data_IF_426422046997
#
_entry.id   IF_426422046997
#
_cell.length_a   1.000
_cell.length_b   1.000
_cell.length_c   1.000
_cell.angle_alpha   90.00
_cell.angle_beta   90.00
_cell.angle_gamma   90.00
#
_symmetry.space_group_name_H-M   'P 1'
#
loop_
_entity.id
_entity.type
_entity.pdbx_description
1 polymer ?
#
# COMPACT_ATOMS: atom_id res chain seq x y z
N UNK A 1 17.72 -35.78 63.36
CA UNK A 1 16.67 -35.07 62.89
C UNK A 1 17.77 -34.27 61.57
N UNK A 2 17.20 -34.81 60.17
CA UNK A 2 18.05 -34.82 59.32
C UNK A 2 16.87 -34.36 58.81
N UNK A 3 16.91 -32.77 57.81
CA UNK A 3 15.80 -31.94 56.64
C UNK A 3 16.40 -32.42 55.49
N UNK A 4 15.88 -33.14 54.94
CA UNK A 4 15.97 -33.40 53.41
C UNK A 4 15.28 -32.69 52.74
N UNK A 5 15.89 -31.20 52.06
CA UNK A 5 15.19 -30.21 51.49
C UNK A 5 14.75 -30.81 49.71
N UNK A 6 14.12 -31.35 49.14
CA UNK A 6 13.80 -31.69 48.06
C UNK A 6 13.70 -30.02 47.21
N UNK A 7 14.77 -29.46 46.68
CA UNK A 7 14.54 -28.81 45.15
C UNK A 7 14.02 -29.40 44.40
N UNK A 8 12.30 -28.86 43.58
CA UNK A 8 12.33 -29.83 42.44
C UNK A 8 12.48 -27.91 41.38
N UNK A 9 13.48 -28.40 40.86
CA UNK A 9 13.72 -27.60 39.83
C UNK A 9 12.86 -27.48 38.65
N UNK A 10 11.96 -26.66 38.64
CA UNK A 10 10.93 -26.72 37.59
C UNK A 10 11.61 -26.02 36.50
N UNK A 11 12.54 -27.44 35.95
CA UNK A 11 12.78 -26.77 34.24
C UNK A 11 11.76 -26.39 33.35
N UNK A 12 11.16 -24.88 33.29
CA UNK A 12 10.63 -24.60 32.45
C UNK A 12 11.44 -24.28 31.21
N UNK A 13 10.97 -25.69 30.20
CA UNK A 13 11.73 -25.50 28.83
C UNK A 13 11.03 -24.75 28.13
N UNK A 14 11.71 -23.74 27.64
CA UNK A 14 11.23 -22.54 26.68
C UNK A 14 11.01 -23.37 25.17
N UNK A 15 10.24 -23.97 25.23
CA UNK A 15 9.35 -24.14 23.90
C UNK A 15 9.89 -23.11 23.00
N UNK A 16 11.05 -23.16 22.15
CA UNK A 16 11.41 -22.41 20.99
C UNK A 16 10.26 -22.76 19.93
N UNK A 17 9.32 -22.17 19.54
CA UNK A 17 8.60 -22.09 18.57
C UNK A 17 9.58 -22.24 17.29
N UNK A 18 9.57 -23.65 16.58
CA UNK A 18 10.15 -23.57 15.51
C UNK A 18 9.28 -22.85 14.35
N UNK A 19 9.51 -22.06 13.47
CA UNK A 19 9.04 -20.92 12.67
C UNK A 19 8.19 -22.18 11.34
N UNK A 20 6.74 -22.55 11.26
CA UNK A 20 6.56 -24.05 10.54
C UNK A 20 5.98 -22.69 8.98
N UNK A 21 7.07 -23.28 8.21
CA UNK A 21 6.44 -22.89 6.56
C UNK A 21 5.38 -23.57 5.96
N UNK A 22 4.67 -22.87 4.88
CA UNK A 22 3.56 -23.39 3.85
C UNK A 22 5.07 -24.07 2.95
N UNK A 23 5.29 -25.13 2.65
CA UNK A 23 6.03 -25.88 1.97
C UNK A 23 5.60 -25.89 0.06
N UNK A 24 4.53 -25.69 -0.13
CA UNK A 24 4.00 -25.15 -1.37
C UNK A 24 4.43 -24.07 -1.62
N UNK A 25 4.86 -22.85 -1.18
CA UNK A 25 5.04 -21.72 -1.26
C UNK A 25 6.20 -21.50 -1.69
N UNK A 26 7.28 -22.70 -1.13
CA UNK A 26 8.86 -22.34 -1.57
C UNK A 26 9.29 -22.15 -2.80
N UNK A 27 8.76 -22.29 -3.83
CA UNK A 27 9.34 -22.00 -5.27
C UNK A 27 8.69 -20.71 -5.25
N UNK A 28 7.65 -20.40 -4.97
CA UNK A 28 7.27 -18.68 -5.32
C UNK A 28 8.30 -18.47 -4.54
N UNK A 29 8.30 -18.08 -2.88
CA UNK A 29 9.16 -17.41 -2.09
C UNK A 29 10.54 -17.37 -3.20
N UNK A 30 11.29 -17.85 -3.62
CA UNK A 30 12.72 -18.30 -4.16
C UNK A 30 12.72 -17.51 -5.69
N UNK A 31 11.34 -17.62 -6.28
CA UNK A 31 11.36 -16.75 -7.10
C UNK A 31 11.11 -15.55 -6.72
N UNK A 32 10.51 -15.22 -6.27
CA UNK A 32 9.71 -13.79 -5.45
C UNK A 32 11.40 -13.22 -4.92
N UNK A 33 12.17 -13.70 -4.24
CA UNK A 33 13.48 -13.08 -3.88
C UNK A 33 14.13 -12.82 -4.87
N UNK A 34 14.55 -13.58 -6.13
CA UNK A 34 15.49 -13.72 -6.79
C UNK A 34 14.93 -12.59 -8.16
N UNK A 35 13.44 -12.32 -7.99
CA UNK A 35 13.18 -10.96 -9.12
C UNK A 35 13.29 -9.84 -8.60
N UNK A 36 12.91 -9.89 -6.74
CA UNK A 36 13.59 -8.32 -5.97
C UNK A 36 15.02 -8.64 -5.14
N UNK A 37 15.77 -9.13 -5.99
CA UNK A 37 17.06 -9.10 -5.52
C UNK A 37 17.36 -9.34 -4.06
N UNK A 38 16.92 -10.26 -3.53
CA UNK A 38 16.79 -10.04 -1.81
C UNK A 38 17.88 -11.16 -1.63
N UNK A 39 18.45 -10.78 -0.33
CA UNK A 39 19.92 -11.58 -0.06
C UNK A 39 19.43 -11.43 1.63
N UNK A 40 19.14 -12.77 1.99
CA UNK A 40 18.98 -12.58 3.72
C UNK A 40 20.02 -13.32 4.32
N UNK A 41 20.72 -12.63 5.37
CA UNK A 41 21.07 -13.47 6.49
C UNK A 41 20.49 -14.76 7.04
N UNK A 42 20.89 -15.75 7.72
CA UNK A 42 20.16 -17.13 8.35
C UNK A 42 19.62 -16.58 9.51
N UNK A 43 19.49 -15.94 9.64
CA UNK A 43 18.62 -15.28 11.20
C UNK A 43 17.33 -14.52 10.56
N UNK A 44 17.87 -13.77 9.14
CA UNK A 44 16.86 -12.85 9.06
C UNK A 44 15.54 -13.30 8.13
N UNK A 45 16.28 -14.63 6.83
CA UNK A 45 14.71 -15.02 5.79
C UNK A 45 14.25 -15.61 6.48
N UNK A 46 14.26 -16.04 8.15
CA UNK A 46 13.20 -16.87 8.34
C UNK A 46 11.84 -15.78 8.94
N UNK A 47 11.81 -14.94 8.90
CA UNK A 47 10.89 -13.94 9.80
C UNK A 47 10.54 -13.06 8.56
N UNK A 48 11.52 -12.75 7.71
CA UNK A 48 10.77 -12.23 6.12
C UNK A 48 10.09 -13.17 5.47
N UNK A 49 10.53 -14.76 5.46
CA UNK A 49 9.43 -15.46 4.53
C UNK A 49 8.21 -15.68 5.55
N UNK A 50 8.32 -15.37 7.05
CA UNK A 50 6.82 -15.57 7.47
C UNK A 50 6.47 -14.27 7.41
N UNK A 51 6.72 -12.90 7.29
CA UNK A 51 6.03 -11.87 6.33
C UNK A 51 5.16 -11.72 4.98
N UNK A 52 6.27 -12.33 4.59
CA UNK A 52 5.53 -13.13 3.13
C UNK A 52 4.55 -13.66 3.09
N UNK A 53 4.81 -14.90 3.69
CA UNK A 53 3.49 -15.84 3.84
C UNK A 53 2.48 -15.01 4.54
N UNK A 54 2.79 -14.05 5.32
CA UNK A 54 1.85 -14.04 6.28
C UNK A 54 0.82 -12.44 4.91
N UNK A 55 1.82 -11.53 4.08
CA UNK A 55 1.50 -11.05 3.43
C UNK A 55 0.41 -11.64 2.54
N UNK A 56 0.67 -13.17 1.52
CA UNK A 56 0.24 -13.94 0.46
C UNK A 56 -0.92 -14.69 1.13
N UNK A 57 -1.43 -14.85 2.11
CA UNK A 57 -2.57 -15.20 2.61
C UNK A 57 -3.92 -14.68 2.72
N UNK A 58 -3.67 -13.01 3.17
CA UNK A 58 -4.20 -12.02 3.16
C UNK A 58 -4.23 -11.29 1.69
N UNK A 59 -3.73 -11.75 0.69
CA UNK A 59 -3.60 -11.16 -0.97
C UNK A 59 -5.03 -12.53 -1.14
N UNK A 60 -4.80 -13.45 -1.24
CA UNK A 60 -5.18 -14.48 -1.48
C UNK A 60 -6.87 -14.54 -1.05
N UNK A 61 -7.22 -14.08 0.58
CA UNK A 61 -8.20 -13.91 1.15
C UNK A 61 -8.84 -12.78 0.41
N UNK A 62 -8.55 -11.69 0.32
CA UNK A 62 -9.11 -10.26 -0.25
C UNK A 62 -9.41 -10.90 -1.58
N UNK A 63 -8.83 -10.98 -2.65
CA UNK A 63 -9.17 -11.55 -3.57
C UNK A 63 -10.29 -13.05 -4.01
N UNK A 64 -10.50 -13.75 -2.89
CA UNK A 64 -11.46 -14.18 -2.87
C UNK A 64 -12.78 -13.51 -3.01
N UNK A 65 -13.10 -12.86 -1.70
CA UNK A 65 -13.73 -11.72 -1.21
C UNK A 65 -14.31 -10.96 -2.70
N UNK A 66 -13.02 -10.39 -3.32
CA UNK A 66 -13.31 -9.31 -4.37
C UNK A 66 -14.51 -10.65 -5.26
N UNK A 67 -14.15 -11.89 -5.70
CA UNK A 67 -14.89 -13.16 -6.34
C UNK A 67 -15.93 -13.10 -5.90
N UNK A 68 -16.22 -12.79 -4.36
CA UNK A 68 -17.63 -12.71 -3.74
C UNK A 68 -18.46 -11.81 -4.05
N UNK A 69 -18.31 -10.36 -4.96
CA UNK A 69 -18.14 -9.14 -4.94
C UNK A 69 -18.09 -7.99 -3.37
N UNK A 70 -17.19 -8.38 -2.56
CA UNK A 70 -17.12 -7.31 -1.47
C UNK A 70 -16.18 -6.20 -1.35
N UNK A 71 -15.35 -7.10 -2.55
CA UNK A 71 -14.28 -5.40 -2.31
C UNK A 71 -14.84 -4.93 -4.32
N UNK A 72 -14.31 -4.17 -4.26
CA UNK A 72 -14.07 -2.82 -5.75
C UNK A 72 -12.97 -3.16 -6.48
N UNK A 73 -11.40 -3.55 -5.67
CA UNK A 73 -10.63 -3.68 -6.41
C UNK A 73 -9.77 -4.85 -5.59
N UNK A 74 -8.53 -5.71 -6.68
CA UNK A 74 -7.90 -6.87 -6.20
C UNK A 74 -6.75 -6.01 -6.09
N UNK A 75 -5.76 -7.21 -5.32
CA UNK A 75 -4.48 -7.39 -4.56
C UNK A 75 -3.40 -8.18 -5.46
N UNK A 76 -2.07 -7.85 -5.25
CA UNK A 76 -1.42 -8.71 -5.52
C UNK A 76 0.11 -8.82 -4.83
N UNK A 77 0.83 -9.77 -4.89
CA UNK A 77 2.51 -9.61 -4.64
C UNK A 77 2.94 -8.82 -5.31
N UNK A 78 4.11 -8.18 -4.66
CA UNK A 78 4.90 -6.89 -4.95
C UNK A 78 6.40 -6.78 -4.40
N UNK A 79 6.68 -6.00 -4.59
CA UNK A 79 8.45 -5.74 -4.13
C UNK A 79 8.31 -5.27 -2.61
N UNK A 80 7.26 -5.09 -1.87
CA UNK A 80 6.99 -4.92 -0.48
C UNK A 80 6.11 -6.08 0.46
N UNK A 81 6.82 -7.08 -0.24
CA UNK A 81 5.79 -8.35 0.09
C UNK A 81 6.93 -9.25 1.68
N UNK A 82 7.76 -8.44 1.73
CA UNK A 82 8.80 -8.70 3.04
C UNK A 82 8.91 -7.16 3.79
N UNK A 83 8.77 -6.30 3.45
CA UNK A 83 9.50 -4.74 3.65
C UNK A 83 9.13 -4.26 5.34
N UNK A 84 10.28 -3.56 5.51
CA UNK A 84 10.58 -2.45 6.55
C UNK A 84 11.22 -1.91 5.72
N UNK A 85 10.94 -0.90 5.27
CA UNK A 85 11.87 0.71 4.26
C UNK A 85 11.24 1.94 4.18
N UNK A 86 11.90 2.66 4.19
CA UNK A 86 11.85 4.47 4.44
C UNK A 86 12.31 4.92 2.67
N UNK A 87 11.26 5.69 2.65
CA UNK A 87 11.22 6.47 0.86
C UNK A 87 12.80 7.42 0.96
N UNK A 88 13.72 7.06 -0.58
CA UNK A 88 14.57 8.28 -0.11
C UNK A 88 14.95 8.98 -1.42
N UNK A 89 14.56 10.13 -1.18
CA UNK A 89 14.49 11.48 -2.13
C UNK A 89 16.06 11.48 -2.93
N UNK A 90 15.95 11.89 -4.38
CA UNK A 90 17.27 11.73 -5.13
C UNK A 90 17.40 12.83 -5.92
N UNK A 91 17.78 14.13 -5.86
CA UNK A 91 17.73 15.40 -6.67
C UNK A 91 18.05 15.09 -8.24
N UNK A 92 18.54 13.81 -8.50
CA UNK A 92 19.12 14.09 -10.02
C UNK A 92 17.42 13.70 -10.94
N UNK A 93 16.52 13.77 -10.16
CA UNK A 93 15.33 13.34 -10.60
C UNK A 93 14.92 14.75 -10.45
N UNK A 94 15.12 15.77 -10.11
CA UNK A 94 14.35 17.21 -10.39
C UNK A 94 14.22 17.29 -11.53
N UNK A 95 13.25 17.74 -12.18
CA UNK A 95 13.13 18.32 -13.44
C UNK A 95 13.01 19.59 -13.54
N UNK A 96 12.19 20.45 -12.87
CA UNK A 96 11.87 21.79 -13.02
C UNK A 96 12.47 22.91 -11.10
N UNK A 97 12.32 24.42 -11.63
CA UNK A 97 12.14 25.15 -10.31
C UNK A 97 11.03 25.90 -10.60
N UNK A 98 10.15 25.72 -9.19
CA UNK A 98 9.28 26.47 -9.24
C UNK A 98 8.93 28.15 -9.04
N UNK A 99 8.33 28.50 -9.16
CA UNK A 99 7.92 30.59 -8.89
C UNK A 99 6.64 30.40 -7.59
N UNK A 100 6.59 28.84 -7.75
CA UNK A 100 5.41 29.55 -6.30
C UNK A 100 4.46 28.89 -6.16
N UNK A 101 3.95 28.35 -5.38
CA UNK A 101 2.20 27.40 -5.47
C UNK A 101 1.19 28.14 -5.41
N UNK A 102 -0.09 27.31 -5.55
CA UNK A 102 -1.52 27.24 -5.65
C UNK A 102 -2.20 25.74 -4.70
N UNK A 103 -2.42 26.76 -3.50
CA UNK A 103 -3.62 25.43 -2.84
C UNK A 103 -4.59 25.74 -3.34
N UNK A 104 -5.24 23.98 -3.53
CA UNK A 104 -6.59 23.99 -3.87
C UNK A 104 -7.41 23.87 -2.66
N UNK A 105 -8.47 24.26 -2.72
CA UNK A 105 -9.58 24.26 -1.43
C UNK A 105 -10.07 22.58 -1.30
N UNK A 106 -9.81 22.39 -0.08
CA UNK A 106 -10.28 20.89 0.76
C UNK A 106 -11.71 20.34 0.34
N UNK A 107 -11.94 20.08 -1.49
CA UNK A 107 -13.24 19.47 -1.91
C UNK A 107 -12.93 18.60 -2.97
N UNK A 108 -13.60 17.76 -3.12
CA UNK A 108 -13.28 16.87 -4.16
C UNK A 108 -14.00 18.16 -5.90
N UNK A 109 -14.32 18.58 -5.80
CA UNK A 109 -15.06 19.66 -7.10
C UNK A 109 -13.90 20.74 -7.26
N UNK A 110 -13.62 20.94 -6.13
CA UNK A 110 -12.15 22.28 -6.58
C UNK A 110 -11.25 21.10 -7.25
N UNK A 111 -10.56 20.44 -6.65
CA UNK A 111 -9.54 19.25 -7.02
C UNK A 111 -10.02 18.46 -8.94
N UNK A 112 -10.91 18.41 -9.00
CA UNK A 112 -11.63 18.28 -10.02
C UNK A 112 -11.28 19.35 -11.25
N UNK A 113 -11.95 20.46 -10.68
CA UNK A 113 -11.62 21.39 -12.03
C UNK A 113 -10.44 22.05 -11.99
N UNK A 114 -9.59 21.96 -11.05
CA UNK A 114 -7.85 22.51 -10.70
C UNK A 114 -7.46 21.08 -11.71
N UNK A 115 -7.76 19.88 -11.85
CA UNK A 115 -7.32 18.51 -12.84
C UNK A 115 -7.22 18.81 -14.62
N UNK A 116 -8.50 19.40 -14.53
CA UNK A 116 -9.47 19.71 -15.95
C UNK A 116 -9.23 21.06 -16.51
N UNK A 117 -8.72 22.26 -15.84
CA UNK A 117 -7.99 23.00 -16.47
C UNK A 117 -6.80 23.66 -16.09
N UNK A 118 -5.87 23.10 -15.53
CA UNK A 118 -4.48 23.10 -15.18
C UNK A 118 -3.59 21.63 -15.65
N UNK A 119 -4.23 20.72 -15.07
CA UNK A 119 -3.19 19.32 -15.71
C UNK A 119 -2.78 18.68 -14.59
N UNK A 120 -1.79 18.05 -14.27
CA UNK A 120 -1.71 16.98 -12.67
C UNK A 120 -1.49 17.74 -11.50
N UNK A 121 -1.83 17.02 -10.65
CA UNK A 121 -2.18 17.70 -9.22
C UNK A 121 -1.96 17.05 -8.42
N UNK A 122 -0.79 17.51 -7.15
CA UNK A 122 0.01 17.07 -6.36
C UNK A 122 -0.88 16.83 -4.78
N UNK A 123 -0.83 15.61 -4.72
CA UNK A 123 -1.98 15.33 -3.58
C UNK A 123 -1.29 14.68 -2.39
N UNK A 124 -2.07 14.33 -1.22
CA UNK A 124 -1.03 13.79 -0.32
C UNK A 124 -2.74 12.53 -0.26
N UNK A 125 -2.44 11.69 0.93
CA UNK A 125 -3.47 10.41 0.60
C UNK A 125 -3.05 9.79 2.25
N UNK A 126 -3.84 9.22 2.79
CA UNK A 126 -4.17 7.84 3.55
C UNK A 126 -3.69 6.92 2.83
N UNK A 127 -2.53 6.44 2.70
CA UNK A 127 -1.66 5.07 2.22
C UNK A 127 -1.22 3.76 2.98
N UNK A 128 -1.61 4.46 4.79
CA UNK A 128 -0.96 2.91 5.33
C UNK A 128 -1.66 2.02 5.64
N UNK A 129 -2.55 1.07 4.61
CA UNK A 129 -3.17 0.40 4.84
C UNK A 129 -2.82 -1.11 3.82
N UNK A 130 -2.78 -2.46 4.49
CA UNK A 130 -1.98 -3.36 3.73
C UNK A 130 -3.00 -3.14 1.92
N UNK A 131 -3.72 -2.62 1.74
CA UNK A 131 -5.13 -2.84 0.74
C UNK A 131 -4.43 -2.23 -0.07
N UNK A 132 -3.84 -1.00 0.41
CA UNK A 132 -2.95 0.04 -0.73
C UNK A 132 -1.65 -0.58 -0.82
N UNK A 133 -0.89 -1.05 0.03
CA UNK A 133 0.51 -1.26 -0.76
C UNK A 133 0.65 -2.47 -1.25
N UNK A 134 -0.52 -3.35 -1.48
CA UNK A 134 -0.37 -4.25 -2.07
C UNK A 134 -1.37 -3.60 -3.53
N UNK A 135 -2.00 -3.18 -3.54
CA UNK A 135 -3.07 -2.85 -4.47
C UNK A 135 -2.65 -3.42 -6.03
N UNK A 136 -3.53 -3.89 -6.83
CA UNK A 136 -2.98 -4.21 -7.83
C UNK A 136 -4.25 -3.60 -9.34
N UNK A 137 -5.70 -3.63 -8.82
CA UNK A 137 -6.45 -2.92 -10.21
C UNK A 137 -8.28 -2.68 -9.68
N UNK A 138 -8.62 -2.01 -10.17
CA UNK A 138 -9.77 -1.81 -9.89
C UNK A 138 -10.24 -0.59 -8.97
N UNK A 139 -11.23 0.16 -8.56
CA UNK A 139 -11.18 1.23 -7.88
C UNK A 139 -10.81 0.92 -6.71
N UNK A 140 -10.15 1.31 -5.84
CA UNK A 140 -9.44 1.32 -4.77
C UNK A 140 -10.61 2.17 -3.57
N UNK A 141 -10.96 1.32 -2.67
CA UNK A 141 -11.65 2.08 -1.60
C UNK A 141 -11.72 0.96 -0.12
N UNK A 142 -10.90 1.57 0.40
CA UNK A 142 -10.78 1.00 2.09
C UNK A 142 -11.77 1.66 2.98
N UNK A 143 -12.59 1.01 3.52
CA UNK A 143 -13.38 1.90 4.96
C UNK A 143 -12.58 2.43 5.93
N UNK A 144 -11.67 2.20 6.14
CA UNK A 144 -10.63 2.34 7.16
C UNK A 144 -9.59 3.93 6.83
N UNK A 145 -9.86 3.68 5.84
CA UNK A 145 -9.25 5.15 5.59
C UNK A 145 -9.22 6.30 5.72
N UNK A 146 -8.77 7.52 6.67
CA UNK A 146 -9.12 8.46 6.99
C UNK A 146 -8.74 9.74 6.05
N UNK A 147 -9.37 10.61 6.25
CA UNK A 147 -9.83 11.90 5.38
C UNK A 147 -8.37 13.29 5.97
N UNK A 148 -7.94 12.87 7.07
CA UNK A 148 -7.21 13.67 7.88
C UNK A 148 -5.48 13.14 7.96
N UNK A 149 -5.40 12.04 8.02
CA UNK A 149 -4.32 11.24 8.86
C UNK A 149 -3.63 11.01 7.35
N UNK A 150 -2.96 11.73 6.39
CA UNK A 150 -2.18 11.35 5.08
C UNK A 150 -0.86 11.28 5.44
N UNK A 151 -0.21 10.45 5.01
CA UNK A 151 1.44 9.59 5.09
C UNK A 151 1.92 9.51 4.01
N UNK A 152 1.47 9.83 2.39
CA UNK A 152 1.83 9.15 1.21
C UNK A 152 1.38 10.60 0.58
N UNK A 153 2.22 11.13 -0.69
CA UNK A 153 2.48 12.00 -1.75
C UNK A 153 2.18 11.43 -3.23
N UNK A 154 1.09 12.03 -4.06
CA UNK A 154 0.91 10.89 -5.20
C UNK A 154 0.64 12.16 -5.90
N UNK A 155 0.62 11.76 -7.20
CA UNK A 155 -0.28 12.87 -8.52
C UNK A 155 -1.27 12.19 -8.95
N UNK A 156 -2.02 13.16 -8.82
CA UNK A 156 -3.98 12.92 -9.46
C UNK A 156 -3.24 13.19 -11.01
N UNK A 157 -3.58 12.68 -12.07
CA UNK A 157 -3.40 12.88 -13.36
C UNK A 157 -4.51 12.83 -14.29
N UNK A 158 -6.04 12.66 -13.66
CA UNK A 158 -7.19 12.74 -14.24
C UNK A 158 -8.34 12.27 -13.36
N UNK A 159 -9.75 12.03 -13.98
CA UNK A 159 -10.46 11.34 -13.59
C UNK A 159 -11.50 10.54 -14.41
N UNK A 160 -12.56 9.99 -14.30
CA UNK A 160 -13.29 9.10 -14.37
C UNK A 160 -14.62 8.16 -14.14
N UNK A 161 -14.69 7.22 -15.04
CA UNK A 161 -16.12 6.25 -14.24
C UNK A 161 -16.07 5.32 -15.03
N UNK A 162 -16.08 4.32 -14.02
CA UNK A 162 -16.04 2.85 -14.88
C UNK A 162 -17.65 2.71 -15.21
N UNK A 163 -17.77 1.71 -16.20
CA UNK A 163 -19.01 1.30 -16.76
C UNK A 163 -20.14 2.66 -17.50
N UNK A 164 -20.85 2.59 -16.33
CA UNK A 164 -22.12 3.60 -16.00
C UNK A 164 -21.60 4.38 -15.26
N UNK A 165 -22.03 5.99 -15.19
CA UNK A 165 -21.80 6.77 -14.34
C UNK A 165 -22.38 6.95 -13.14
N UNK A 166 -22.09 6.74 -11.62
CA UNK A 166 -22.61 6.44 -10.20
C UNK A 166 -21.57 6.47 -9.81
N UNK A 167 -22.82 7.49 -8.59
CA UNK A 167 -21.87 7.49 -6.97
C UNK A 167 -20.57 6.34 -6.77
N UNK A 168 -20.70 5.16 -7.19
CA UNK A 168 -19.95 4.17 -6.32
C UNK A 168 -18.44 3.81 -7.95
N UNK A 169 -18.63 4.30 -8.91
CA UNK A 169 -18.00 4.39 -10.03
C UNK A 169 -17.11 4.92 -10.69
N UNK A 170 -17.20 6.49 -10.26
CA UNK A 170 -16.02 7.72 -10.21
C UNK A 170 -14.78 7.00 -9.45
N UNK A 171 -14.10 7.55 -10.37
CA UNK A 171 -12.34 6.84 -9.95
C UNK A 171 -11.77 8.68 -9.77
N UNK A 172 -10.28 9.12 -9.13
CA UNK A 172 -9.68 9.89 -9.39
C UNK A 172 -8.58 8.71 -10.09
N UNK A 173 -7.72 9.37 -11.33
CA UNK A 173 -6.71 8.25 -12.05
C UNK A 173 -5.02 9.23 -11.30
N UNK A 174 -4.70 7.83 -10.00
CA UNK A 174 -3.20 9.05 -9.18
C UNK A 174 -2.18 7.95 -9.64
N UNK A 175 -1.24 8.78 -10.12
CA UNK A 175 0.38 8.21 -10.46
C UNK A 175 1.07 8.00 -8.97
N UNK A 176 1.64 6.98 -8.83
CA UNK A 176 2.26 6.66 -7.60
C UNK A 176 3.73 6.85 -7.85
N UNK A 177 4.48 6.68 -7.12
CA UNK A 177 6.19 6.83 -6.93
C UNK A 177 6.51 5.25 -6.82
N UNK A 178 6.15 4.01 -6.62
CA UNK A 178 6.58 3.09 -6.13
C UNK A 178 7.00 2.13 -7.48
N UNK A 179 7.11 2.28 -8.13
CA UNK A 179 7.79 1.68 -10.12
C UNK A 179 6.16 0.60 -10.51
N UNK A 180 6.10 0.47 -11.45
CA UNK A 180 5.60 -0.35 -12.33
C UNK A 180 4.90 -1.26 -12.28
N UNK A 181 5.40 -2.30 -11.39
CA UNK A 181 5.27 -3.50 -10.75
C UNK A 181 3.49 -3.18 -9.61
N UNK A 182 3.91 -1.67 -8.80
CA UNK A 182 2.86 -1.64 -7.66
C UNK A 182 1.87 -1.51 -8.96
N UNK A 183 0.23 -1.41 -8.69
CA UNK A 183 -0.98 -1.43 -8.74
C UNK A 183 -1.46 -1.47 -10.72
N UNK A 184 -1.58 -0.60 -11.20
CA UNK A 184 -1.86 -0.15 -13.15
C UNK A 184 -0.76 0.72 -13.49
N UNK A 185 0.69 -0.91 -13.85
CA UNK A 185 1.90 -0.06 -13.92
C UNK A 185 2.06 1.25 -13.44
N UNK A 186 2.41 1.18 -12.09
CA UNK A 186 2.46 2.64 -11.13
C UNK A 186 1.13 3.27 -10.94
N UNK A 187 -0.14 2.77 -11.68
CA UNK A 187 -1.24 3.82 -10.89
C UNK A 187 -2.11 2.87 -10.29
N UNK A 188 -3.24 4.33 -9.96
CA UNK A 188 -4.41 3.47 -8.87
C UNK A 188 -5.41 3.90 -9.32
N UNK A 189 -6.43 3.73 -9.61
CA UNK A 189 -7.91 4.24 -9.55
C UNK A 189 -8.36 4.11 -8.11
N UNK A 190 -8.18 5.54 -7.39
CA UNK A 190 -9.05 5.84 -6.12
C UNK A 190 -10.62 6.80 -6.35
N UNK A 191 -11.27 6.02 -5.19
CA UNK A 191 -12.55 6.35 -5.09
C UNK A 191 -13.14 7.80 -5.01
N UNK A 192 -14.05 8.55 -6.06
CA UNK A 192 -13.61 9.55 -6.03
C UNK A 192 -14.86 9.78 -5.76
N UNK A 193 -15.75 11.31 -5.31
CA UNK A 193 -16.92 11.67 -4.82
C UNK A 193 -17.47 10.67 -3.65
N UNK A 194 -16.56 10.07 -3.12
CA UNK A 194 -17.01 9.19 -1.54
C UNK A 194 -16.36 9.67 -0.43
N UNK A 195 -16.70 10.95 -0.32
CA UNK A 195 -16.70 11.51 1.06
C UNK A 195 -14.96 11.81 1.25
N UNK A 196 -14.12 12.53 0.43
CA UNK A 196 -13.17 12.94 0.48
C UNK A 196 -12.33 11.42 0.63
N UNK A 197 -12.62 10.31 -0.06
CA UNK A 197 -11.86 9.27 0.59
C UNK A 197 -10.21 9.20 0.54
N UNK A 198 -9.67 8.80 1.19
CA UNK A 198 -8.40 8.85 1.59
C UNK A 198 -7.78 10.09 1.92
N UNK A 199 -8.71 11.09 1.82
CA UNK A 199 -8.06 12.71 1.74
C UNK A 199 -7.41 13.06 0.83
N UNK A 200 -7.75 12.29 -0.72
CA UNK A 200 -7.08 12.66 -1.84
C UNK A 200 -7.28 14.43 -2.14
N UNK A 201 -8.43 15.22 -1.40
CA UNK A 201 -8.46 16.44 -1.58
C UNK A 201 -8.33 17.33 -0.49
N UNK A 202 -7.87 16.93 0.76
CA UNK A 202 -7.16 17.02 2.17
C UNK A 202 -5.57 18.12 2.11
N UNK A 203 -4.72 17.95 1.06
CA UNK A 203 -3.87 18.31 0.64
C UNK A 203 -3.44 18.70 -0.74
N UNK A 204 -3.88 19.16 -1.45
CA UNK A 204 -3.94 19.80 -3.06
C UNK A 204 -3.20 20.74 -3.32
N UNK A 205 -2.04 20.44 -4.31
CA UNK A 205 -1.16 21.89 -5.05
C UNK A 205 -0.65 21.60 -6.14
N UNK A 206 -0.45 22.86 -7.06
CA UNK A 206 0.28 22.78 -8.43
C UNK A 206 0.70 23.75 -8.49
N UNK A 207 2.14 23.34 -8.93
CA UNK A 207 3.45 24.98 -9.00
C UNK A 207 2.92 25.47 -10.09
N UNK A 208 3.67 26.99 -10.03
CA UNK A 208 3.45 27.77 -11.18
C UNK A 208 5.12 28.03 -11.48
N UNK A 209 4.80 27.83 -12.88
CA UNK A 209 6.38 28.31 -13.78
C UNK A 209 6.05 29.10 -14.49
#
# INVERSE_FOLDING_TARGET
>A
MNPTLILAAFCLGIASATLTFDHSLEAQWTKWKAMHNRLYGMNEEGWRRAVWEKNMKMIELHNQEYREGKHSFTMAMNAFGDMEESCKYNPKYSVANDTGFVDIPKQEKALMKAVATVGPISVAIDAGHESFLFYKEGIYFEPDCSSEDMDHGVLVVGYGFESTESDNNKYWLVKNSWGEEWGMGGYVKMAKDRRNHCGIASAASYPTV
#
